data_IF_555202449089
#
_entry.id   IF_555202449089
#
_cell.length_a   1.000
_cell.length_b   1.000
_cell.length_c   1.000
_cell.angle_alpha   90.00
_cell.angle_beta   90.00
_cell.angle_gamma   90.00
#
_symmetry.space_group_name_H-M   'P 1'
#
loop_
_entity.id
_entity.type
_entity.pdbx_description
1 polymer ?
#
# COMPACT_ATOMS: atom_id res chain seq x y z
N UNK A 1 -9.69 59.57 6.09
CA UNK A 1 -10.19 58.23 5.15
C UNK A 1 -9.37 56.91 4.72
N UNK A 2 -8.71 56.30 5.37
CA UNK A 2 -8.56 55.00 4.82
C UNK A 2 -8.83 54.34 4.18
N UNK A 3 -8.80 53.90 2.88
CA UNK A 3 -9.36 52.75 2.16
C UNK A 3 -8.76 51.62 2.38
N UNK A 4 -9.53 50.89 2.84
CA UNK A 4 -8.63 49.52 3.38
C UNK A 4 -9.52 48.55 1.43
N UNK A 5 -7.97 48.72 1.33
CA UNK A 5 -7.95 47.09 -0.22
C UNK A 5 -8.24 46.07 0.45
N UNK A 6 -9.42 45.74 -0.07
CA UNK A 6 -9.79 43.92 0.27
C UNK A 6 -9.09 43.20 -0.85
N UNK A 7 -8.25 43.07 -1.07
CA UNK A 7 -7.59 41.72 -1.92
C UNK A 7 -8.85 40.71 -2.29
N UNK A 8 -9.19 40.27 -3.18
CA UNK A 8 -10.24 39.25 -3.18
C UNK A 8 -9.29 38.00 -3.00
N UNK A 9 -9.19 37.00 -1.66
CA UNK A 9 -8.75 36.08 -1.27
C UNK A 9 -9.56 34.94 -3.07
N UNK A 10 -8.80 34.98 -3.67
CA UNK A 10 -9.05 33.27 -4.95
C UNK A 10 -9.16 32.60 -4.35
N UNK A 11 -10.28 32.05 -3.65
CA UNK A 11 -10.94 30.72 -3.11
C UNK A 11 -10.82 30.11 -4.61
N UNK A 12 -9.78 29.22 -4.46
CA UNK A 12 -9.77 28.11 -5.48
C UNK A 12 -10.86 27.60 -4.96
N UNK A 13 -11.38 27.30 -6.13
CA UNK A 13 -13.06 26.52 -6.42
C UNK A 13 -12.38 25.07 -5.84
N UNK A 14 -12.64 24.60 -5.09
CA UNK A 14 -12.58 23.13 -4.45
C UNK A 14 -13.52 22.22 -5.56
N UNK A 15 -12.66 21.51 -6.24
CA UNK A 15 -13.37 21.04 -7.28
C UNK A 15 -14.78 19.74 -6.60
N UNK A 16 -15.86 20.40 -7.36
CA UNK A 16 -16.54 19.20 -6.37
C UNK A 16 -16.37 17.63 -6.45
N UNK A 17 -16.71 16.96 -5.54
CA UNK A 17 -16.71 15.39 -5.25
C UNK A 17 -17.35 14.93 -5.94
N UNK A 18 -17.02 13.55 -7.35
CA UNK A 18 -17.91 12.34 -8.02
C UNK A 18 -17.51 11.59 -7.40
N UNK A 19 -17.72 10.95 -6.10
CA UNK A 19 -17.78 9.79 -5.86
C UNK A 19 -18.02 8.49 -5.91
N UNK A 20 -17.40 7.72 -6.54
CA UNK A 20 -17.87 6.22 -6.79
C UNK A 20 -17.47 5.06 -6.27
N UNK A 21 -18.37 3.96 -5.45
CA UNK A 21 -17.66 3.36 -4.81
C UNK A 21 -17.92 1.75 -5.63
N UNK A 22 -16.34 1.22 -5.19
CA UNK A 22 -16.45 -0.60 -6.31
C UNK A 22 -16.64 -1.39 -5.22
N UNK A 23 -16.69 -2.81 -5.61
CA UNK A 23 -16.47 -3.68 -4.72
C UNK A 23 -16.97 -4.88 -4.32
N UNK A 24 -16.91 -4.70 -3.54
CA UNK A 24 -17.40 -6.79 -2.22
C UNK A 24 -18.82 -6.02 -1.22
N UNK A 25 -19.22 -6.74 -0.92
CA UNK A 25 -19.99 -6.33 0.41
C UNK A 25 -19.64 -5.52 1.64
N UNK A 26 -18.28 -5.08 1.79
CA UNK A 26 -18.34 -3.80 2.80
C UNK A 26 -18.65 -2.33 1.41
N UNK A 27 -17.89 -2.92 0.37
CA UNK A 27 -18.36 -1.15 -0.66
C UNK A 27 -20.15 -1.20 -0.45
N UNK A 28 -20.76 -2.14 -0.54
CA UNK A 28 -22.06 -2.38 -0.50
C UNK A 28 -22.64 -1.81 0.70
N UNK A 29 -22.68 -1.89 1.84
CA UNK A 29 -22.51 -2.04 3.08
C UNK A 29 -23.52 -2.78 3.58
N UNK A 30 -22.90 -4.19 2.93
CA UNK A 30 -23.81 -5.05 4.17
C UNK A 30 -23.64 -5.45 5.77
N UNK A 31 -24.56 -5.44 6.69
CA UNK A 31 -24.29 -5.44 7.95
C UNK A 31 -24.29 -6.96 8.47
N UNK A 32 -23.75 -6.67 9.96
CA UNK A 32 -23.76 -8.26 10.60
C UNK A 32 -25.30 -9.38 10.35
N UNK A 33 -26.32 -8.77 10.38
CA UNK A 33 -28.06 -9.09 10.05
C UNK A 33 -27.99 -9.24 8.71
N UNK A 34 -27.23 -9.40 7.61
CA UNK A 34 -27.14 -9.63 6.10
C UNK A 34 -27.78 -8.98 5.45
N UNK A 35 -28.11 -7.49 6.00
CA UNK A 35 -29.15 -6.35 5.25
C UNK A 35 -28.06 -5.45 4.64
N UNK A 36 -28.19 -5.15 3.36
CA UNK A 36 -27.77 -3.91 2.77
C UNK A 36 -28.22 -2.22 3.17
N UNK A 37 -27.29 -1.83 4.18
CA UNK A 37 -27.26 -0.23 4.86
C UNK A 37 -26.25 0.60 4.58
N UNK A 38 -25.98 1.38 5.41
CA UNK A 38 -25.13 1.97 5.66
C UNK A 38 -23.83 1.60 5.55
N UNK A 39 -23.15 1.68 4.50
CA UNK A 39 -21.47 1.07 4.74
C UNK A 39 -20.73 2.32 4.68
N UNK A 40 -19.32 2.16 4.66
CA UNK A 40 -18.39 3.04 4.71
C UNK A 40 -18.72 4.45 3.72
N UNK A 41 -19.03 4.23 2.58
CA UNK A 41 -18.89 4.67 1.50
C UNK A 41 -20.19 6.05 1.78
N UNK A 42 -20.74 5.28 2.02
CA UNK A 42 -22.72 6.00 2.16
C UNK A 42 -22.48 7.03 3.60
N UNK A 43 -21.83 6.61 4.58
CA UNK A 43 -21.21 7.50 5.30
C UNK A 43 -20.21 8.65 4.84
N UNK A 44 -19.00 7.93 4.19
CA UNK A 44 -17.97 9.34 3.53
C UNK A 44 -18.89 10.07 2.59
N UNK A 45 -19.67 9.55 1.79
CA UNK A 45 -20.64 10.59 1.07
C UNK A 45 -21.27 11.66 1.72
N UNK A 46 -22.34 11.11 2.80
CA UNK A 46 -22.81 11.71 3.94
C UNK A 46 -22.29 12.85 4.55
N UNK A 47 -20.91 12.63 5.30
CA UNK A 47 -20.30 13.66 5.31
C UNK A 47 -19.51 14.59 4.78
N UNK A 48 -19.79 14.24 3.18
CA UNK A 48 -18.66 15.31 2.20
C UNK A 48 -19.88 16.02 2.14
N UNK A 49 -21.20 15.47 1.89
CA UNK A 49 -22.58 15.97 1.35
C UNK A 49 -22.32 17.77 2.34
N UNK A 50 -22.66 16.63 4.05
CA UNK A 50 -22.54 17.61 4.77
C UNK A 50 -21.84 18.74 4.86
N UNK A 51 -20.60 18.63 4.14
CA UNK A 51 -19.75 19.86 3.90
C UNK A 51 -19.64 20.57 2.72
N UNK A 52 -20.84 20.28 1.66
CA UNK A 52 -21.20 20.54 0.16
C UNK A 52 -20.31 20.63 -0.66
N UNK A 53 -19.63 19.11 -0.46
CA UNK A 53 -18.36 19.10 -0.98
C UNK A 53 -18.75 18.02 -2.12
N UNK A 54 -19.63 17.06 -1.55
CA UNK A 54 -19.96 16.23 -2.75
C UNK A 54 -20.93 16.67 -3.71
N UNK A 55 -20.73 16.09 -4.63
CA UNK A 55 -21.64 16.72 -6.36
C UNK A 55 -22.19 15.47 -6.63
N UNK A 56 -21.59 14.21 -7.13
CA UNK A 56 -22.00 13.00 -7.18
C UNK A 56 -22.05 11.56 -6.00
N UNK A 57 -22.76 10.50 -5.66
CA UNK A 57 -22.07 9.68 -5.53
C UNK A 57 -23.04 8.34 -5.86
N UNK A 58 -22.18 6.86 -6.15
CA UNK A 58 -22.54 5.77 -6.59
C UNK A 58 -21.79 4.94 -6.01
N UNK A 59 -22.68 4.04 -5.50
CA UNK A 59 -22.22 2.35 -4.82
C UNK A 59 -22.72 1.19 -6.05
N UNK A 60 -23.28 1.49 -7.21
CA UNK A 60 -24.11 0.63 -7.95
C UNK A 60 -23.60 -0.72 -8.83
N UNK A 61 -22.06 -0.16 -8.28
CA UNK A 61 -21.31 -1.10 -9.10
C UNK A 61 -20.56 -2.21 -7.57
N UNK A 62 -21.18 -1.99 -6.23
CA UNK A 62 -20.44 -2.46 -5.27
C UNK A 62 -21.47 -3.82 -5.08
N UNK A 63 -20.96 -4.80 -5.43
CA UNK A 63 -22.13 -6.38 -5.06
C UNK A 63 -21.46 -7.09 -4.01
N UNK A 64 -21.89 -7.84 -2.96
CA UNK A 64 -21.82 -8.83 -2.04
C UNK A 64 -21.34 -9.98 -2.65
N UNK A 65 -19.64 -10.40 -1.98
CA UNK A 65 -19.75 -11.59 -2.87
C UNK A 65 -18.77 -11.97 -3.92
N UNK A 66 -18.42 -10.39 -4.47
CA UNK A 66 -17.32 -10.05 -5.47
C UNK A 66 -15.82 -10.22 -4.68
N UNK A 67 -14.92 -10.56 -5.78
CA UNK A 67 -13.90 -11.22 -5.95
C UNK A 67 -12.62 -10.13 -6.64
N UNK A 68 -11.79 -10.28 -6.48
CA UNK A 68 -10.99 -8.77 -7.51
C UNK A 68 -11.03 -9.28 -9.16
N UNK A 69 -11.23 -10.62 -9.22
CA UNK A 69 -11.82 -11.37 -10.76
C UNK A 69 -13.09 -10.47 -11.18
N UNK A 70 -14.04 -10.13 -10.15
CA UNK A 70 -15.16 -10.02 -10.84
C UNK A 70 -15.35 -9.08 -10.97
N UNK A 71 -14.56 -7.59 -9.92
CA UNK A 71 -14.29 -6.38 -10.57
C UNK A 71 -13.42 -6.09 -11.64
N UNK A 72 -12.32 -7.07 -11.89
CA UNK A 72 -11.33 -6.55 -13.04
C UNK A 72 -12.68 -7.37 -14.34
N UNK A 73 -13.72 -7.88 -14.40
CA UNK A 73 -14.50 -8.48 -15.31
C UNK A 73 -15.15 -7.38 -16.21
N UNK A 74 -15.87 -6.66 -14.93
CA UNK A 74 -16.95 -5.65 -15.04
C UNK A 74 -16.02 -4.70 -15.27
N UNK A 75 -15.10 -3.99 -14.92
CA UNK A 75 -13.84 -3.33 -16.16
C UNK A 75 -14.04 -3.70 -17.65
N UNK A 76 -13.94 -4.98 -17.54
CA UNK A 76 -13.55 -4.74 -19.38
C UNK A 76 -14.89 -5.05 -20.07
N UNK A 77 -15.99 -5.55 -19.18
CA UNK A 77 -17.37 -5.93 -19.78
C UNK A 77 -18.68 -5.16 -19.87
N UNK A 78 -18.47 -4.26 -18.76
CA UNK A 78 -19.50 -3.26 -18.38
C UNK A 78 -19.56 -1.66 -19.00
N UNK A 79 -19.62 -1.28 -20.25
CA UNK A 79 -19.91 0.31 -20.54
C UNK A 79 -19.98 1.32 -19.27
N UNK A 80 -21.72 1.34 -18.80
CA UNK A 80 -22.06 1.81 -17.67
C UNK A 80 -21.19 2.26 -16.88
N UNK A 81 -20.06 1.12 -16.17
CA UNK A 81 -19.24 1.63 -15.34
C UNK A 81 -17.87 1.76 -15.81
N UNK A 82 -17.48 1.55 -16.55
CA UNK A 82 -15.93 3.05 -17.98
C UNK A 82 -16.77 3.70 -17.77
N UNK A 83 -18.16 4.14 -17.97
CA UNK A 83 -18.65 5.50 -18.24
C UNK A 83 -18.73 6.17 -16.55
N UNK A 84 -18.98 6.02 -15.70
CA UNK A 84 -18.82 6.15 -14.23
C UNK A 84 -17.79 6.48 -13.90
N UNK A 85 -16.81 5.47 -14.09
CA UNK A 85 -14.70 5.71 -13.90
C UNK A 85 -14.81 7.21 -14.36
N UNK A 86 -14.87 7.43 -15.66
CA UNK A 86 -14.77 8.64 -16.81
C UNK A 86 -14.92 10.21 -15.77
N UNK A 87 -16.45 9.53 -15.38
CA UNK A 87 -16.97 10.85 -14.32
C UNK A 87 -16.45 11.40 -13.09
N UNK A 88 -15.96 10.18 -12.51
CA UNK A 88 -15.67 10.08 -10.96
C UNK A 88 -14.54 10.85 -11.05
N UNK A 89 -14.11 11.57 -9.81
CA UNK A 89 -12.77 12.28 -9.12
C UNK A 89 -12.02 11.64 -8.28
N UNK A 90 -13.37 10.71 -7.42
CA UNK A 90 -13.02 10.21 -6.37
C UNK A 90 -13.58 8.31 -6.40
N UNK A 91 -12.70 7.78 -6.23
CA UNK A 91 -13.08 5.94 -6.50
C UNK A 91 -12.14 5.30 -5.36
N UNK A 92 -13.29 4.84 -4.65
CA UNK A 92 -13.05 4.11 -3.71
C UNK A 92 -13.28 2.34 -4.23
N UNK A 93 -12.19 1.31 -3.75
CA UNK A 93 -12.32 -0.01 -4.04
C UNK A 93 -11.95 -1.27 -2.61
N UNK A 94 -13.36 -1.82 -2.52
CA UNK A 94 -12.81 -2.86 -1.90
C UNK A 94 -12.99 -4.58 -2.22
N UNK A 95 -11.71 -4.94 -2.38
CA UNK A 95 -12.11 -6.82 -3.13
C UNK A 95 -11.18 -7.46 -2.57
N UNK A 96 -10.71 -8.74 -2.72
CA UNK A 96 -9.70 -9.44 -1.85
C UNK A 96 -9.78 -10.42 -0.73
N UNK A 97 -11.06 -10.28 -0.31
CA UNK A 97 -11.12 -10.99 1.09
C UNK A 97 -12.05 -12.31 0.28
N UNK A 98 -12.77 -12.14 -0.33
CA UNK A 98 -13.87 -12.84 -0.96
C UNK A 98 -13.02 -14.18 -1.86
N UNK A 99 -11.53 -13.67 -2.45
CA UNK A 99 -10.43 -14.30 -3.17
C UNK A 99 -10.39 -15.70 -1.92
N UNK A 100 -9.81 -15.07 -0.92
CA UNK A 100 -9.98 -16.07 -0.28
C UNK A 100 -10.58 -16.83 0.75
N UNK A 101 -11.66 -16.14 1.11
CA UNK A 101 -12.88 -17.19 1.47
C UNK A 101 -13.41 -17.78 0.53
N UNK A 102 -13.08 -17.77 -0.72
CA UNK A 102 -13.80 -19.19 -1.20
C UNK A 102 -12.66 -20.22 -1.41
N UNK A 103 -11.83 -20.79 -0.72
CA UNK A 103 -10.76 -21.21 -0.53
C UNK A 103 -11.07 -21.94 0.73
N UNK A 104 -12.10 -20.78 1.80
CA UNK A 104 -12.18 -21.22 3.15
C UNK A 104 -13.10 -22.23 3.40
N UNK A 105 -12.68 -23.11 4.18
CA UNK A 105 -13.99 -24.54 4.67
C UNK A 105 -14.04 -24.02 6.12
N UNK A 106 -15.02 -23.39 6.21
CA UNK A 106 -15.80 -22.87 7.41
C UNK A 106 -16.58 -24.21 8.35
N UNK A 107 -16.22 -24.68 9.50
CA UNK A 107 -16.91 -25.99 10.46
C UNK A 107 -17.28 -24.61 11.85
N UNK A 108 -18.99 -24.33 11.62
CA UNK A 108 -18.89 -23.20 12.25
C UNK A 108 -19.29 -24.01 13.33
N UNK A 109 -19.83 -25.42 13.79
CA UNK A 109 -20.10 -26.04 15.08
C UNK A 109 -18.80 -26.39 16.00
N UNK A 110 -17.27 -26.58 15.52
CA UNK A 110 -16.31 -26.46 16.29
C UNK A 110 -15.49 -24.94 16.00
N UNK A 111 -16.02 -24.16 15.42
CA UNK A 111 -15.57 -22.74 15.38
C UNK A 111 -14.25 -22.84 14.86
N UNK A 112 -14.00 -23.03 13.49
CA UNK A 112 -12.96 -23.46 13.37
C UNK A 112 -13.47 -23.17 11.63
N UNK A 113 -12.15 -22.28 11.14
CA UNK A 113 -11.61 -22.21 9.84
C UNK A 113 -10.22 -22.79 9.48
N UNK A 114 -10.80 -23.42 8.26
CA UNK A 114 -9.92 -24.31 7.16
C UNK A 114 -9.06 -23.81 5.87
N UNK A 115 -8.05 -23.21 5.52
CA UNK A 115 -7.42 -23.03 4.33
C UNK A 115 -6.54 -23.77 4.03
N UNK A 116 -6.45 -24.67 2.71
CA UNK A 116 -5.49 -25.46 2.52
C UNK A 116 -4.55 -24.44 2.09
N UNK A 117 -2.92 -24.20 3.31
CA UNK A 117 -1.78 -23.56 2.66
C UNK A 117 -1.28 -23.31 1.63
N UNK A 118 -1.20 -24.88 0.78
CA UNK A 118 -0.84 -24.80 -0.66
C UNK A 118 -1.76 -23.36 -2.04
N UNK A 119 -3.36 -23.22 -1.06
CA UNK A 119 -4.00 -22.37 -1.67
C UNK A 119 -3.34 -20.40 -1.83
N UNK A 120 -3.25 -20.89 -0.16
CA UNK A 120 -3.09 -19.16 0.24
C UNK A 120 -1.98 -18.30 -0.79
N UNK A 121 -0.86 -18.46 -1.11
CA UNK A 121 0.01 -17.99 -1.80
C UNK A 121 -0.05 -17.81 -3.17
N UNK A 122 -0.71 -18.90 -4.10
CA UNK A 122 -1.36 -18.58 -5.76
C UNK A 122 -2.47 -17.39 -5.48
N UNK A 123 -2.98 -17.52 -4.45
CA UNK A 123 -4.61 -16.77 -4.21
C UNK A 123 -3.71 -15.36 -4.34
N UNK A 124 -3.23 -15.11 -3.03
CA UNK A 124 -2.69 -13.98 -2.86
C UNK A 124 -2.01 -13.07 -3.96
N UNK A 125 -1.30 -13.64 -5.02
CA UNK A 125 -0.23 -13.60 -6.13
C UNK A 125 -1.15 -13.10 -7.02
N UNK A 126 -2.78 -13.73 -7.81
CA UNK A 126 -3.75 -13.57 -8.20
C UNK A 126 -4.78 -12.04 -7.45
N UNK A 127 -4.43 -11.65 -6.27
CA UNK A 127 -5.21 -10.91 -5.81
C UNK A 127 -3.89 -9.58 -6.20
N UNK A 128 -3.43 -9.40 -6.37
CA UNK A 128 -2.15 -8.54 -6.38
C UNK A 128 -2.26 -8.22 -8.08
N UNK A 129 -1.84 -9.27 -9.01
CA UNK A 129 -2.09 -8.88 -10.03
C UNK A 129 -3.41 -8.62 -10.83
N UNK A 130 -4.51 -8.82 -10.38
CA UNK A 130 -5.81 -8.42 -10.80
C UNK A 130 -6.00 -6.61 -10.31
N UNK A 131 -5.43 -6.34 -8.90
CA UNK A 131 -5.51 -5.20 -8.41
C UNK A 131 -4.77 -4.54 -9.60
N UNK A 132 -3.39 -4.82 -9.81
CA UNK A 132 -2.38 -4.02 -11.01
C UNK A 132 -3.19 -3.81 -12.08
N UNK A 133 -3.89 -4.64 -12.73
CA UNK A 133 -4.81 -4.67 -13.98
C UNK A 133 -5.99 -3.78 -13.13
N UNK A 134 -7.12 -4.20 -12.41
CA UNK A 134 -8.13 -2.69 -12.14
C UNK A 134 -7.53 -1.33 -11.90
N UNK A 135 -6.32 -0.95 -11.15
CA UNK A 135 -5.90 0.19 -10.92
C UNK A 135 -5.39 0.69 -12.39
N UNK A 136 -4.91 -0.19 -13.56
CA UNK A 136 -4.29 0.42 -14.71
C UNK A 136 -5.07 0.25 -15.23
N UNK A 137 -6.42 0.12 -15.49
CA UNK A 137 -7.87 0.21 -16.31
C UNK A 137 -8.47 1.15 -15.64
N UNK A 138 -8.12 2.08 -14.46
CA UNK A 138 -9.32 2.68 -14.10
C UNK A 138 -8.43 3.91 -14.61
N UNK A 139 -6.84 3.78 -14.63
CA UNK A 139 -5.84 4.94 -14.84
C UNK A 139 -6.09 5.28 -16.17
N UNK A 140 -6.23 4.57 -17.29
CA UNK A 140 -6.01 4.00 -18.59
C UNK A 140 -7.61 5.09 -18.54
N UNK A 141 -8.59 4.86 -18.36
CA UNK A 141 -10.12 5.46 -18.34
C UNK A 141 -10.49 7.12 -17.79
N UNK A 142 -9.30 7.45 -16.62
CA UNK A 142 -9.89 8.51 -15.84
C UNK A 142 -8.19 8.45 -15.04
N UNK A 143 -7.05 9.19 -15.78
CA UNK A 143 -5.87 9.46 -15.17
C UNK A 143 -6.22 10.75 -14.19
N UNK A 144 -6.79 11.50 -13.61
CA UNK A 144 -6.85 12.29 -12.65
C UNK A 144 -7.94 11.80 -11.51
N UNK A 145 -8.17 10.40 -11.73
CA UNK A 145 -9.41 9.75 -10.52
C UNK A 145 -8.29 9.93 -9.13
N UNK A 146 -8.62 10.09 -8.06
CA UNK A 146 -8.18 9.46 -6.60
C UNK A 146 -8.52 8.48 -6.53
N UNK A 147 -7.98 7.13 -6.49
CA UNK A 147 -8.42 5.86 -6.20
C UNK A 147 -7.70 5.52 -4.62
N UNK A 148 -8.70 5.10 -3.91
CA UNK A 148 -8.78 4.70 -2.64
C UNK A 148 -9.01 3.51 -2.60
N UNK A 149 -7.95 2.11 -1.70
CA UNK A 149 -7.85 0.70 -1.66
C UNK A 149 -8.36 0.84 -0.47
N UNK A 150 -9.74 0.25 0.05
CA UNK A 150 -9.92 -0.30 1.64
C UNK A 150 -9.36 -1.39 2.55
N UNK A 151 -8.53 -1.46 3.09
CA UNK A 151 -7.74 -2.59 3.46
C UNK A 151 -8.99 -3.29 4.46
N UNK A 152 -8.59 -4.57 5.00
CA UNK A 152 -9.52 -4.94 5.90
C UNK A 152 -9.12 -5.39 7.39
N UNK A 153 -10.15 -5.47 8.06
CA UNK A 153 -10.00 -5.44 9.42
C UNK A 153 -10.20 -6.99 9.72
N UNK A 154 -9.50 -7.98 11.09
CA UNK A 154 -9.65 -9.22 11.29
C UNK A 154 -10.65 -9.58 11.34
N UNK A 155 -12.09 -10.15 10.56
CA UNK A 155 -13.03 -11.00 10.37
C UNK A 155 -13.67 -11.65 11.45
N UNK A 156 -12.89 -12.49 11.67
CA UNK A 156 -13.51 -13.87 12.94
C UNK A 156 -13.32 -13.99 14.33
N UNK A 157 -13.56 -12.74 15.19
CA UNK A 157 -13.04 -12.52 16.56
C UNK A 157 -13.65 -13.25 17.25
N UNK A 158 -14.77 -14.33 17.04
CA UNK A 158 -14.99 -15.55 17.67
C UNK A 158 -14.91 -17.08 17.48
N UNK A 159 -13.40 -17.02 16.78
CA UNK A 159 -12.85 -17.97 16.57
C UNK A 159 -12.35 -18.68 17.52
N UNK A 160 -11.51 -20.18 18.09
CA UNK A 160 -10.80 -20.22 18.81
C UNK A 160 -9.10 -19.86 18.91
N UNK A 161 -8.66 -18.91 19.68
CA UNK A 161 -7.24 -18.85 20.03
C UNK A 161 -6.61 -19.68 19.77
N UNK A 162 -6.64 -20.20 19.24
CA UNK A 162 -6.09 -21.44 18.93
C UNK A 162 -5.39 -21.22 17.31
N UNK A 163 -6.46 -20.35 16.77
CA UNK A 163 -6.50 -20.17 15.28
C UNK A 163 -6.33 -18.77 14.81
N UNK A 164 -6.92 -17.63 15.77
CA UNK A 164 -6.63 -16.59 15.92
C UNK A 164 -5.57 -15.95 15.33
N UNK A 165 -4.01 -15.90 15.90
CA UNK A 165 -3.13 -15.92 15.33
C UNK A 165 -2.66 -15.80 13.96
N UNK A 166 -2.77 -17.09 13.62
CA UNK A 166 -2.56 -17.40 11.92
C UNK A 166 -3.67 -16.94 11.13
N UNK A 167 -5.12 -16.63 11.41
CA UNK A 167 -6.25 -15.98 10.59
C UNK A 167 -5.66 -14.04 10.72
N UNK A 168 -4.82 -13.63 11.85
CA UNK A 168 -4.60 -12.46 11.74
C UNK A 168 -3.73 -12.21 10.68
N UNK A 169 -2.43 -12.91 10.95
CA UNK A 169 -1.44 -13.07 10.05
C UNK A 169 -1.84 -13.09 8.81
N UNK A 170 -3.02 -13.94 8.26
CA UNK A 170 -3.24 -14.12 6.93
C UNK A 170 -3.93 -12.81 6.66
N UNK A 171 -5.01 -11.87 7.44
CA UNK A 171 -5.27 -10.69 6.98
C UNK A 171 -4.54 -9.73 7.38
N UNK A 172 -3.30 -9.68 8.17
CA UNK A 172 -2.71 -8.94 7.40
C UNK A 172 -1.78 -8.74 6.21
N UNK A 173 -1.57 -10.25 6.08
CA UNK A 173 -0.53 -10.19 4.75
C UNK A 173 -1.40 -9.79 3.57
N UNK A 174 -2.85 -10.49 3.61
CA UNK A 174 -3.66 -10.08 2.51
C UNK A 174 -3.89 -8.49 2.29
N UNK A 175 -3.74 -7.49 3.60
CA UNK A 175 -3.51 -6.13 3.35
C UNK A 175 -2.27 -5.34 3.09
N UNK A 176 -0.90 -6.11 2.76
CA UNK A 176 0.30 -6.12 2.78
C UNK A 176 0.20 -6.30 1.15
N UNK A 177 0.02 -7.40 0.78
CA UNK A 177 -0.65 -7.49 -0.70
C UNK A 177 -1.26 -6.31 -1.25
N UNK A 178 -2.53 -6.04 -0.90
CA UNK A 178 -3.01 -4.87 -1.70
C UNK A 178 -2.38 -4.00 -1.30
N UNK A 179 -1.97 -3.24 -0.57
CA UNK A 179 -1.23 -2.15 -0.22
C UNK A 179 0.06 -2.09 -1.07
N UNK A 180 1.33 -3.17 -1.05
CA UNK A 180 1.92 -2.80 -2.53
C UNK A 180 0.92 -2.71 -3.63
N UNK A 181 0.35 -3.72 -4.46
CA UNK A 181 -0.54 -3.48 -5.63
C UNK A 181 -1.05 -1.84 -6.04
N UNK A 182 -1.45 -1.74 -4.82
CA UNK A 182 -2.08 -0.04 -5.02
C UNK A 182 -1.22 0.93 -4.77
N UNK A 183 0.26 0.62 -4.42
CA UNK A 183 1.09 1.67 -4.71
C UNK A 183 2.43 1.86 -5.76
N UNK A 184 2.26 0.26 -6.56
CA UNK A 184 2.68 0.68 -7.85
C UNK A 184 1.68 1.15 -8.75
N UNK A 185 0.63 1.89 -8.80
CA UNK A 185 -0.45 2.30 -9.62
C UNK A 185 -0.92 3.52 -9.00
N UNK A 186 -0.40 4.10 -7.91
CA UNK A 186 -0.61 5.42 -7.50
C UNK A 186 -1.68 5.54 -6.87
N UNK A 187 -2.06 4.38 -5.92
CA UNK A 187 -3.78 4.45 -5.38
C UNK A 187 -3.29 4.62 -4.02
N UNK A 188 -3.74 5.65 -3.21
CA UNK A 188 -3.76 5.20 -2.02
C UNK A 188 -4.78 3.97 -1.05
N UNK A 189 -4.05 3.34 -0.09
CA UNK A 189 -4.15 1.89 0.30
C UNK A 189 -4.70 3.07 1.99
N UNK A 190 -6.00 2.51 1.78
CA UNK A 190 -7.00 3.52 3.85
C UNK A 190 -6.68 1.66 4.42
N UNK A 191 -5.62 2.08 5.15
CA UNK A 191 -5.43 1.04 6.53
C UNK A 191 -7.11 1.14 7.81
N UNK A 192 -7.68 -0.10 7.66
CA UNK A 192 -8.74 0.18 8.93
C UNK A 192 -8.86 -0.93 9.87
N UNK A 193 -7.16 -1.99 9.70
CA UNK A 193 -7.39 -2.97 10.55
C UNK A 193 -6.85 -2.58 12.16
N UNK A 194 -5.78 -1.34 12.26
CA UNK A 194 -5.49 -0.70 13.38
C UNK A 194 -6.48 -0.43 14.17
N UNK A 195 -7.84 0.66 13.31
CA UNK A 195 -9.33 0.59 14.25
C UNK A 195 -9.87 0.00 14.70
N UNK A 196 -9.90 -1.63 14.22
CA UNK A 196 -10.55 -2.29 14.67
C UNK A 196 -10.20 -3.46 15.93
N UNK A 197 -8.85 -3.09 15.69
CA UNK A 197 -7.75 -4.11 16.22
C UNK A 197 -7.65 -5.64 16.48
N UNK A 198 -7.22 -6.27 17.22
CA UNK A 198 -7.22 -8.08 16.91
C UNK A 198 -8.38 -8.57 17.59
N UNK A 199 -9.44 -7.71 18.36
CA UNK A 199 -10.71 -8.26 18.73
C UNK A 199 -11.80 -7.36 18.92
N UNK A 200 -12.00 -7.33 17.00
CA UNK A 200 -12.50 -6.55 16.76
C UNK A 200 -14.69 -6.91 17.15
N UNK A 201 -14.83 -7.61 17.75
CA UNK A 201 -16.09 -8.06 18.60
C UNK A 201 -16.64 -6.91 18.75
N UNK A 202 -16.75 -5.51 19.47
CA UNK A 202 -17.87 -4.66 19.29
C UNK A 202 -18.07 -3.97 17.70
N UNK A 203 -17.61 -3.98 17.05
CA UNK A 203 -17.19 -3.57 15.80
C UNK A 203 -18.05 -5.04 14.43
N UNK A 204 -17.83 -6.06 14.99
CA UNK A 204 -17.81 -7.15 14.35
C UNK A 204 -18.77 -8.58 15.64
N UNK A 205 -20.20 -8.02 15.95
CA UNK A 205 -20.94 -8.59 16.64
C UNK A 205 -21.19 -9.78 16.37
N UNK A 206 -21.53 -10.54 15.32
CA UNK A 206 -22.53 -11.69 14.81
C UNK A 206 -21.21 -12.94 14.85
N UNK A 207 -21.18 -13.74 15.35
CA UNK A 207 -20.47 -15.32 15.19
C UNK A 207 -20.33 -15.77 14.14
N UNK A 208 -21.97 -15.67 13.84
CA UNK A 208 -22.16 -16.35 12.18
C UNK A 208 -22.05 -15.27 10.79
N UNK A 209 -21.46 -13.88 11.01
CA UNK A 209 -21.02 -13.55 10.40
C UNK A 209 -19.89 -12.82 10.41
N UNK A 210 -19.17 -12.04 9.10
CA UNK A 210 -17.98 -11.74 9.03
C UNK A 210 -18.27 -9.98 8.44
N UNK A 211 -19.44 -9.18 8.42
CA UNK A 211 -19.71 -8.40 8.34
C UNK A 211 -19.83 -7.62 9.78
N UNK A 212 -19.13 -6.16 9.83
CA UNK A 212 -19.39 -4.78 10.83
C UNK A 212 -20.84 -4.45 10.77
N UNK A 213 -21.06 -3.83 12.29
CA UNK A 213 -22.37 -3.32 12.60
C UNK A 213 -22.01 -1.44 12.15
N UNK A 214 -22.93 -0.75 12.37
CA UNK A 214 -22.76 0.41 11.84
C UNK A 214 -21.74 1.28 12.37
N UNK A 215 -20.82 0.99 13.86
CA UNK A 215 -20.01 1.43 13.87
C UNK A 215 -18.69 1.34 13.54
N UNK A 216 -18.15 -0.25 13.37
CA UNK A 216 -17.52 -0.82 12.04
C UNK A 216 -17.23 -0.04 10.97
N UNK A 217 -18.79 0.74 10.39
CA UNK A 217 -18.71 0.71 9.33
C UNK A 217 -18.14 2.65 9.07
N UNK A 218 -18.78 3.00 10.73
CA UNK A 218 -18.54 4.53 10.86
C UNK A 218 -16.61 4.39 11.32
N UNK A 219 -15.48 3.45 11.16
CA UNK A 219 -14.55 3.63 11.64
C UNK A 219 -13.68 3.21 10.24
N UNK A 220 -14.16 2.70 9.26
CA UNK A 220 -14.00 2.95 7.84
C UNK A 220 -14.18 3.73 7.15
N UNK A 221 -15.11 4.32 7.73
CA UNK A 221 -15.21 5.77 6.94
C UNK A 221 -14.51 6.88 7.12
N UNK A 222 -14.41 7.04 8.93
CA UNK A 222 -13.21 7.97 9.04
C UNK A 222 -11.78 7.82 8.91
N UNK A 223 -11.42 6.35 8.55
CA UNK A 223 -10.05 6.04 7.91
C UNK A 223 -10.16 6.80 6.63
N UNK A 224 -11.17 6.38 5.70
CA UNK A 224 -11.27 7.25 4.74
C UNK A 224 -11.25 8.50 4.56
N UNK A 225 -12.35 9.14 4.88
CA UNK A 225 -12.11 10.53 5.20
C UNK A 225 -10.87 11.37 5.63
N UNK A 226 -10.10 10.71 6.72
CA UNK A 226 -8.48 10.85 7.16
C UNK A 226 -7.61 10.80 5.74
N UNK A 227 -7.82 10.04 5.28
CA UNK A 227 -7.03 9.36 3.90
C UNK A 227 -6.97 10.59 2.87
N UNK A 228 -8.26 10.83 2.39
CA UNK A 228 -8.73 11.90 1.82
C UNK A 228 -8.22 13.44 2.30
N UNK A 229 -8.70 13.93 3.63
CA UNK A 229 -8.09 14.97 3.76
C UNK A 229 -6.46 15.24 3.80
N UNK A 230 -5.32 14.18 3.98
CA UNK A 230 -4.26 13.36 4.57
C UNK A 230 -3.59 13.37 2.83
N UNK A 231 -3.89 14.09 1.78
CA UNK A 231 -3.14 14.86 0.64
C UNK A 231 -2.05 15.27 1.32
N UNK A 232 -0.96 14.75 2.22
CA UNK A 232 0.44 15.59 2.36
C UNK A 232 0.80 16.10 1.64
N UNK A 233 0.55 17.09 1.49
CA UNK A 233 1.64 18.07 0.52
C UNK A 233 2.83 18.53 1.42
N UNK A 234 3.73 17.96 1.24
CA UNK A 234 5.60 18.04 2.05
C UNK A 234 5.77 19.60 1.67
N UNK A 235 6.05 20.47 3.05
CA UNK A 235 6.09 22.20 2.56
C UNK A 235 7.44 21.91 1.91
N UNK A 236 8.14 21.03 1.78
CA UNK A 236 9.85 20.68 1.04
C UNK A 236 9.86 20.28 -0.23
N UNK A 237 8.44 19.97 -0.91
CA UNK A 237 8.35 18.99 -2.28
C UNK A 237 7.29 20.27 -3.23
N UNK A 238 8.47 21.05 -4.02
CA UNK A 238 7.61 21.77 -4.99
C UNK A 238 6.92 21.01 -6.01
N UNK A 239 5.85 22.02 -6.60
CA UNK A 239 4.94 21.28 -7.89
C UNK A 239 5.69 21.01 -8.84
N UNK A 240 6.10 19.66 -9.61
CA UNK A 240 6.45 19.44 -10.43
C UNK A 240 8.15 18.83 -10.07
N UNK A 241 8.36 18.86 -8.92
CA UNK A 241 9.40 17.80 -8.69
C UNK A 241 9.53 16.41 -8.89
N UNK A 242 10.91 16.31 -10.13
CA UNK A 242 11.45 15.18 -10.18
C UNK A 242 10.09 13.67 -9.95
N UNK A 243 10.32 13.56 -8.20
CA UNK A 243 10.10 12.57 -7.95
C UNK A 243 8.88 12.88 -6.75
N UNK A 244 7.75 13.89 -7.39
CA UNK A 244 6.59 14.46 -6.20
C UNK A 244 5.88 13.11 -6.78
N UNK A 245 5.16 12.41 -7.65
CA UNK A 245 4.37 11.48 -7.27
C UNK A 245 4.82 9.97 -6.50
N UNK A 246 5.91 9.64 -7.06
CA UNK A 246 6.43 8.48 -5.56
C UNK A 246 6.54 9.01 -4.07
N UNK A 247 6.85 10.50 -4.11
CA UNK A 247 6.97 11.04 -2.61
C UNK A 247 5.71 10.86 -2.16
N UNK A 248 4.52 11.36 -2.63
CA UNK A 248 3.15 11.93 -2.11
C UNK A 248 2.89 10.38 -2.27
N UNK A 249 3.32 9.41 -3.02
CA UNK A 249 2.39 8.24 -2.78
C UNK A 249 2.94 7.10 -1.68
N UNK A 250 4.42 7.94 -1.24
CA UNK A 250 4.87 7.18 0.40
C UNK A 250 4.47 8.10 1.40
N UNK A 251 4.11 8.97 0.87
CA UNK A 251 3.48 9.50 2.09
C UNK A 251 1.87 8.87 2.92
N UNK A 252 0.96 9.00 1.33
CA UNK A 252 -0.03 8.57 1.41
C UNK A 252 -0.60 7.24 2.12
N UNK A 253 0.37 6.52 1.88
CA UNK A 253 1.00 4.48 2.19
C UNK A 253 1.02 5.10 3.54
N UNK A 254 2.06 5.85 4.35
CA UNK A 254 2.31 5.97 5.76
C UNK A 254 4.16 5.17 5.53
N UNK A 255 4.59 5.40 4.21
CA UNK A 255 5.59 4.59 3.81
C UNK A 255 7.11 5.56 4.68
N UNK A 256 6.61 7.03 4.23
CA UNK A 256 7.85 7.52 4.84
C UNK A 256 6.21 8.97 5.69
N UNK A 257 7.41 9.92 6.66
CA UNK A 257 6.64 10.41 7.69
C UNK A 257 6.93 11.87 7.42
N UNK A 258 6.00 13.11 7.40
CA UNK A 258 6.59 14.31 7.47
C UNK A 258 7.28 14.31 8.49
N UNK A 259 8.05 15.58 8.85
CA UNK A 259 8.37 16.04 10.43
C UNK A 259 7.64 16.99 10.77
N UNK A 260 8.36 17.71 12.06
CA UNK A 260 7.11 18.60 12.58
C UNK A 260 6.87 20.13 11.91
N UNK A 261 8.01 20.44 11.50
CA UNK A 261 7.76 21.32 10.37
C UNK A 261 7.02 21.14 8.85
N UNK A 262 6.21 19.97 8.57
CA UNK A 262 5.67 19.09 7.23
C UNK A 262 6.62 18.70 6.39
N UNK A 263 7.94 18.72 6.44
CA UNK A 263 8.37 18.39 5.11
C UNK A 263 9.09 16.96 5.52
N UNK A 264 9.22 16.31 3.68
CA UNK A 264 9.76 15.12 3.83
C UNK A 264 11.26 14.95 3.27
N UNK A 265 11.56 16.36 2.94
CA UNK A 265 13.42 16.11 3.01
C UNK A 265 13.55 15.14 1.91
N UNK A 266 13.23 15.61 0.94
CA UNK A 266 13.43 14.16 -0.74
C UNK A 266 14.90 14.58 -0.95
N UNK A 267 15.97 15.53 -0.94
CA UNK A 267 17.15 15.64 -1.05
C UNK A 267 18.11 14.88 0.08
N UNK A 268 17.31 14.39 1.03
CA UNK A 268 18.25 13.57 2.66
C UNK A 268 18.62 12.25 2.12
N UNK A 269 19.65 12.21 2.41
CA UNK A 269 20.34 10.71 2.01
C UNK A 269 19.47 9.48 3.23
N UNK A 270 18.88 8.68 2.38
CA UNK A 270 17.95 7.45 3.10
C UNK A 270 18.98 6.70 4.21
N UNK A 271 18.39 6.50 5.55
CA UNK A 271 19.29 5.25 6.43
C UNK A 271 18.42 3.98 6.04
N UNK A 272 19.62 3.47 6.44
CA UNK A 272 19.55 1.70 6.45
C UNK A 272 18.30 1.30 7.49
N UNK A 273 17.91 1.63 8.30
CA UNK A 273 16.51 1.57 9.16
C UNK A 273 15.37 2.43 8.45
N UNK A 274 15.43 3.48 7.65
CA UNK A 274 14.26 4.01 6.91
C UNK A 274 13.84 2.79 5.43
N UNK A 275 15.16 2.18 5.47
CA UNK A 275 14.90 1.45 3.90
C UNK A 275 14.22 0.07 4.37
N UNK A 276 14.51 -0.31 5.32
CA UNK A 276 14.10 -1.58 6.26
C UNK A 276 11.99 -1.36 6.88
N UNK A 277 12.53 -0.06 7.15
CA UNK A 277 10.77 0.38 7.83
C UNK A 277 9.85 -0.04 6.58
N UNK A 278 10.82 0.69 5.56
CA UNK A 278 9.64 0.75 4.20
C UNK A 278 9.42 -0.55 3.33
N UNK A 279 10.57 -1.50 3.14
CA UNK A 279 10.59 -2.53 3.18
C UNK A 279 9.53 -3.78 3.55
N UNK A 280 9.52 -3.60 4.76
CA UNK A 280 8.75 -4.39 6.06
C UNK A 280 7.45 -3.70 5.73
N UNK A 281 7.19 -2.36 5.60
CA UNK A 281 5.28 -2.36 5.58
C UNK A 281 5.29 -2.84 3.88
N UNK A 282 5.88 -2.96 2.92
CA UNK A 282 5.67 -2.72 1.63
C UNK A 282 5.55 -4.20 0.82
N UNK A 283 5.86 -4.83 1.55
CA UNK A 283 6.35 -6.99 0.88
C UNK A 283 5.69 -7.48 1.88
N UNK A 284 4.54 -8.63 1.56
CA UNK A 284 4.17 -9.77 2.24
C UNK A 284 5.04 -10.43 3.09
N UNK A 285 5.32 -10.25 4.73
CA UNK A 285 6.27 -10.99 5.39
C UNK A 285 5.36 -11.93 6.12
N UNK A 286 6.55 -13.02 6.86
CA UNK A 286 5.39 -13.85 7.98
C UNK A 286 5.52 -12.70 8.85
N UNK A 287 4.49 -13.13 10.36
CA UNK A 287 4.44 -12.31 11.11
C UNK A 287 4.67 -13.13 12.43
N UNK A 288 5.57 -14.08 12.10
CA UNK A 288 5.79 -15.02 13.28
C UNK A 288 7.58 -14.29 13.64
N UNK A 289 7.50 -14.20 15.06
CA UNK A 289 8.68 -13.06 15.61
C UNK A 289 10.33 -14.30 15.01
N UNK A 290 10.91 -13.36 14.26
CA UNK A 290 12.05 -13.35 13.80
C UNK A 290 13.39 -14.24 14.55
N UNK A 291 13.93 -15.25 14.37
CA UNK A 291 15.78 -15.12 15.00
C UNK A 291 15.57 -13.56 14.96
N UNK A 292 16.53 -13.83 16.76
CA UNK A 292 17.58 -12.39 16.67
C UNK A 292 18.73 -12.50 16.09
N UNK A 293 19.01 -11.33 14.90
CA UNK A 293 19.96 -11.56 14.06
C UNK A 293 21.21 -11.14 14.52
N UNK A 294 21.43 -10.64 15.60
CA UNK A 294 22.85 -10.66 16.81
C UNK A 294 23.31 -9.79 16.32
N UNK A 295 22.92 -8.04 15.84
CA UNK A 295 23.47 -7.24 15.36
C UNK A 295 23.48 -6.11 16.74
N UNK A 296 24.88 -5.83 17.55
CA UNK A 296 25.00 -5.40 18.27
C UNK A 296 24.30 -4.14 18.64
N UNK A 297 24.26 -3.13 17.64
CA UNK A 297 23.45 -2.22 17.38
C UNK A 297 22.33 -1.60 17.24
N UNK A 298 21.86 -2.87 17.42
CA UNK A 298 20.19 -2.86 17.41
C UNK A 298 19.20 -3.73 17.97
N UNK A 299 19.18 -3.17 19.04
CA UNK A 299 18.45 -4.06 20.31
C UNK A 299 17.17 -4.38 20.02
N UNK A 300 16.51 -5.15 20.79
CA UNK A 300 15.04 -5.43 20.52
C UNK A 300 14.10 -4.44 20.70
N UNK A 301 14.74 -3.46 21.23
CA UNK A 301 13.79 -2.08 21.82
C UNK A 301 13.82 -1.29 20.77
N UNK A 302 14.77 -1.23 19.76
CA UNK A 302 15.19 -0.49 18.37
C UNK A 302 13.59 -0.37 17.80
N UNK A 303 13.01 0.85 17.26
CA UNK A 303 11.82 1.01 16.37
C UNK A 303 11.84 0.15 15.21
N UNK A 304 13.32 -0.24 14.41
CA UNK A 304 12.48 -0.98 13.36
C UNK A 304 13.69 -2.22 13.41
N UNK A 305 13.53 -2.57 15.18
CA UNK A 305 14.23 -4.28 14.90
C UNK A 305 13.46 -5.48 14.24
N UNK A 306 11.90 -5.04 14.63
CA UNK A 306 11.34 -6.36 13.57
C UNK A 306 11.52 -6.47 11.94
N UNK A 307 11.62 -5.01 11.76
CA UNK A 307 11.54 -4.95 9.57
C UNK A 307 13.04 -5.37 9.75
N UNK A 308 14.44 -4.73 10.58
CA UNK A 308 15.48 -5.47 9.98
C UNK A 308 15.80 -6.92 10.40
N UNK A 309 15.35 -7.95 11.43
CA UNK A 309 15.37 -8.84 11.89
C UNK A 309 14.73 -9.44 10.54
N UNK A 310 13.64 -9.31 10.35
CA UNK A 310 12.59 -9.94 9.31
C UNK A 310 13.16 -9.93 8.02
N UNK A 311 13.66 -8.58 7.16
CA UNK A 311 14.59 -8.78 6.11
C UNK A 311 16.06 -9.31 6.11
N UNK A 312 16.59 -9.65 7.42
CA UNK A 312 18.18 -10.71 7.61
C UNK A 312 17.79 -11.73 7.28
N UNK A 313 16.24 -12.34 7.96
CA UNK A 313 16.11 -13.66 7.90
C UNK A 313 15.64 -13.87 6.56
N UNK A 314 15.38 -13.33 5.67
CA UNK A 314 14.83 -12.91 4.46
C UNK A 314 15.93 -12.73 3.64
N UNK A 315 17.50 -12.76 3.89
CA UNK A 315 18.45 -12.36 3.32
C UNK A 315 18.47 -11.70 2.21
N UNK A 316 17.60 -10.20 2.51
CA UNK A 316 17.77 -9.00 2.23
C UNK A 316 19.07 -8.43 2.62
N UNK A 317 18.90 -8.64 3.76
CA UNK A 317 20.38 -7.66 4.95
C UNK A 317 21.10 -8.65 4.96
N UNK A 318 22.54 -8.85 5.08
CA UNK A 318 23.20 -9.78 5.78
C UNK A 318 23.56 -9.88 6.86
N UNK A 319 24.09 -10.72 7.33
CA UNK A 319 24.27 -11.13 8.78
C UNK A 319 25.49 -10.31 8.95
N UNK A 320 25.71 -9.29 10.00
CA UNK A 320 27.40 -8.87 10.68
C UNK A 320 27.35 -8.39 11.58
N UNK A 321 28.07 -7.86 12.24
CA UNK A 321 28.57 -7.31 13.69
C UNK A 321 27.39 -6.45 13.72
N UNK A 322 27.26 -5.47 13.37
CA UNK A 322 26.53 -4.30 12.89
C UNK A 322 25.50 -3.96 12.07
N UNK A 323 25.12 -3.57 12.43
CA UNK A 323 23.84 -3.30 10.98
C UNK A 323 24.16 -1.75 10.84
N UNK A 324 24.42 -1.11 11.78
CA UNK A 324 24.26 0.77 11.08
C UNK A 324 23.42 0.96 10.99
N UNK A 325 22.19 1.37 12.03
CA UNK A 325 20.79 1.51 11.20
C UNK A 325 20.66 3.01 11.00
N UNK A 326 21.37 3.59 11.05
CA UNK A 326 21.35 5.07 10.92
C UNK A 326 22.40 5.56 9.56
N UNK A 327 23.19 4.69 9.17
CA UNK A 327 23.86 4.74 8.01
C UNK A 327 23.26 5.74 6.69
N UNK A 328 23.56 6.21 6.07
CA UNK A 328 23.37 5.81 4.87
C UNK A 328 22.96 5.08 3.79
N UNK A 329 21.96 4.21 3.02
CA UNK A 329 21.97 3.25 2.08
C UNK A 329 22.76 3.66 0.70
N UNK A 330 24.17 3.18 0.65
CA UNK A 330 24.69 3.66 -1.05
C UNK A 330 23.99 3.50 -1.99
N UNK A 331 23.84 3.48 -3.29
CA UNK A 331 23.03 3.17 -4.47
C UNK A 331 23.37 1.77 -5.00
N UNK A 332 24.80 1.00 -4.39
CA UNK A 332 24.78 -0.30 -4.64
C UNK A 332 24.30 -0.93 -4.05
N UNK A 333 24.08 -0.30 -2.28
CA UNK A 333 23.22 -1.10 -1.53
C UNK A 333 22.01 -0.91 -1.74
N UNK A 334 21.31 0.27 -2.37
CA UNK A 334 20.07 0.23 -2.63
C UNK A 334 19.88 -1.02 -3.66
N UNK A 335 20.58 -0.70 -5.19
CA UNK A 335 20.55 -1.99 -5.89
C UNK A 335 20.31 -3.69 -5.68
N UNK A 336 21.17 -3.87 -4.57
CA UNK A 336 21.38 -4.99 -3.65
C UNK A 336 19.84 -5.09 -3.83
N UNK A 337 19.31 -4.29 -2.35
CA UNK A 337 18.62 -4.97 -1.74
C UNK A 337 16.90 -5.29 -2.16
N UNK A 338 16.90 -4.06 -2.91
CA UNK A 338 15.52 -3.93 -4.13
C UNK A 338 15.64 -4.90 -5.23
N UNK A 339 16.84 -5.41 -5.60
CA UNK A 339 16.89 -6.94 -6.70
C UNK A 339 16.26 -7.86 -5.94
N UNK A 340 16.80 -8.10 -4.68
CA UNK A 340 16.55 -9.19 -3.77
C UNK A 340 15.34 -9.24 -3.20
N UNK A 341 14.23 -7.72 -2.73
CA UNK A 341 13.40 -7.55 -2.75
C UNK A 341 12.13 -7.98 -3.60
N UNK A 342 12.59 -7.92 -4.78
CA UNK A 342 11.93 -8.11 -6.10
C UNK A 342 12.50 -9.12 -6.74
N UNK A 343 13.22 -9.93 -6.47
CA UNK A 343 13.60 -10.78 -7.05
C UNK A 343 13.97 -10.31 -8.12
N UNK A 344 14.42 -9.06 -9.09
CA UNK A 344 14.71 -8.81 -10.45
C UNK A 344 15.98 -9.80 -11.18
N UNK A 345 15.64 -10.24 -12.39
CA UNK A 345 16.51 -11.05 -13.10
C UNK A 345 18.16 -9.94 -13.30
N UNK A 346 19.16 -10.62 -13.57
CA UNK A 346 20.45 -9.59 -14.67
C UNK A 346 20.17 -10.62 -15.92
N UNK A 347 21.21 -10.19 -16.74
CA UNK A 347 21.71 -10.56 -17.97
C UNK A 347 22.88 -11.26 -17.82
N UNK A 348 23.47 -11.04 -16.45
CA UNK A 348 24.94 -11.77 -16.62
C UNK A 348 25.84 -10.60 -17.18
N UNK A 349 25.62 -9.78 -17.52
CA UNK A 349 26.82 -8.82 -18.32
C UNK A 349 27.44 -7.98 -16.96
N UNK A 350 28.31 -7.91 -17.45
CA UNK A 350 29.36 -6.73 -16.57
C UNK A 350 28.92 -5.59 -17.11
N UNK A 351 28.45 -4.53 -15.60
CA UNK A 351 27.76 -3.41 -16.30
C UNK A 351 29.21 -2.25 -16.37
N UNK A 352 29.06 -1.53 -17.95
CA UNK A 352 29.87 -0.64 -18.25
C UNK A 352 30.05 0.47 -17.47
N UNK A 353 30.26 0.92 -16.01
CA UNK A 353 30.26 1.89 -15.45
C UNK A 353 31.97 2.07 -15.04
N UNK A 354 32.72 2.92 -14.51
CA UNK A 354 34.17 3.26 -14.74
C UNK A 354 35.11 3.06 -13.33
N UNK A 355 33.24 2.87 -12.44
CA UNK A 355 33.91 2.81 -11.17
C UNK A 355 33.28 1.54 -10.26
N UNK A 356 33.39 0.66 -11.51
CA UNK A 356 32.90 -0.56 -11.25
C UNK A 356 34.41 -1.87 -11.28
N UNK A 357 35.13 -2.23 -10.75
CA UNK A 357 35.79 -3.28 -11.25
C UNK A 357 35.41 -4.57 -11.98
N UNK A 358 36.18 -4.99 -12.31
CA UNK A 358 36.33 -6.40 -13.02
C UNK A 358 35.88 -7.19 -11.27
N UNK A 359 35.00 -8.33 -11.12
CA UNK A 359 34.84 -8.65 -10.48
C UNK A 359 34.02 -8.43 -8.80
N UNK A 360 33.20 -6.86 -9.28
CA UNK A 360 32.66 -6.21 -8.01
C UNK A 360 31.34 -7.04 -7.95
N UNK A 361 31.73 -6.95 -6.12
CA UNK A 361 30.38 -7.80 -5.38
C UNK A 361 28.84 -7.59 -6.02
N UNK A 362 28.84 -5.99 -6.34
CA UNK A 362 27.62 -5.42 -6.30
C UNK A 362 27.04 -5.77 -8.01
N UNK A 363 28.25 -5.95 -8.75
CA UNK A 363 27.78 -5.92 -10.20
C UNK A 363 26.97 -6.50 -10.72
N UNK A 364 26.04 -7.82 -10.24
CA UNK A 364 25.10 -8.14 -10.79
C UNK A 364 23.33 -7.74 -10.17
N UNK A 365 23.79 -7.02 -8.98
CA UNK A 365 22.73 -6.14 -8.70
C UNK A 365 22.68 -4.64 -9.70
N UNK A 366 23.84 -4.35 -9.94
CA UNK A 366 23.70 -2.98 -10.48
C UNK A 366 23.65 -3.45 -11.92
N UNK A 367 23.68 -4.56 -12.82
CA UNK A 367 23.37 -5.42 -14.31
C UNK A 367 21.56 -5.20 -13.86
N UNK A 368 20.95 -6.25 -13.16
CA UNK A 368 19.62 -6.28 -12.57
C UNK A 368 18.98 -4.98 -12.67
N UNK A 369 19.53 -3.83 -11.95
CA UNK A 369 18.58 -2.86 -11.74
C UNK A 369 18.95 -1.75 -13.58
N UNK A 370 19.91 -2.07 -14.16
CA UNK A 370 20.08 -1.49 -15.12
C UNK A 370 19.46 -1.92 -16.61
N UNK A 371 18.92 -3.44 -16.48
CA UNK A 371 19.05 -3.95 -17.07
C UNK A 371 16.89 -3.84 -16.98
N UNK A 372 16.86 -3.91 -16.40
CA UNK A 372 14.98 -3.54 -15.96
C UNK A 372 14.65 -1.93 -15.69
N UNK A 373 15.80 -1.01 -16.57
CA UNK A 373 15.60 -0.07 -16.63
C UNK A 373 15.14 0.65 -15.28
N UNK A 374 15.72 0.46 -14.69
CA UNK A 374 15.51 1.26 -12.60
C UNK A 374 16.54 2.21 -12.34
N UNK A 375 17.65 1.93 -12.72
CA UNK A 375 19.06 2.76 -12.82
C UNK A 375 19.83 2.92 -13.54
N UNK A 376 20.61 4.37 -13.44
CA UNK A 376 20.90 4.36 -14.63
C UNK A 376 21.97 5.17 -13.27
N UNK A 377 23.53 5.18 -14.65
CA UNK A 377 24.85 5.76 -13.71
C UNK A 377 24.66 6.87 -14.13
N UNK A 378 26.01 8.04 -14.03
CA UNK A 378 25.99 9.21 -13.83
C UNK A 378 26.42 9.98 -15.37
N UNK A 379 26.17 11.16 -16.14
CA UNK A 379 26.91 11.31 -17.00
C UNK A 379 27.91 11.52 -17.18
N UNK A 380 28.62 10.95 -16.11
CA UNK A 380 30.34 11.32 -16.46
C UNK A 380 31.07 9.42 -16.43
N UNK A 381 30.18 8.83 -16.79
CA UNK A 381 30.33 6.79 -16.81
C UNK A 381 30.51 6.23 -15.69
N UNK A 382 30.12 6.90 -14.33
CA UNK A 382 29.98 6.38 -13.12
C UNK A 382 29.17 6.00 -13.11
N UNK A 383 28.62 5.08 -12.40
CA UNK A 383 27.65 4.18 -11.49
C UNK A 383 27.18 5.57 -10.08
N UNK A 384 28.36 6.18 -9.65
CA UNK A 384 28.23 6.25 -7.88
C UNK A 384 27.83 5.28 -7.37
N UNK A 385 28.56 4.10 -7.11
CA UNK A 385 28.86 2.63 -5.93
C UNK A 385 28.75 2.92 -4.66
N UNK A 386 29.22 3.92 -4.52
CA UNK A 386 29.38 4.55 -3.01
C UNK A 386 28.80 5.76 -2.76
N UNK A 387 27.79 6.19 -3.60
CA UNK A 387 26.85 7.49 -3.15
C UNK A 387 26.12 7.17 -2.19
N UNK A 388 25.61 8.19 -1.43
CA UNK A 388 24.05 8.25 -0.98
C UNK A 388 23.50 7.91 -1.29
N UNK A 389 22.32 7.48 -1.76
CA UNK A 389 20.85 7.21 -2.33
C UNK A 389 20.41 8.11 -1.73
N UNK A 390 19.26 9.18 -1.93
CA UNK A 390 18.55 10.12 -1.52
C UNK A 390 17.41 9.74 -1.10
N UNK A 391 16.32 9.91 -0.52
CA UNK A 391 15.17 9.72 -0.21
C UNK A 391 14.23 9.96 -1.21
N UNK A 392 14.03 10.66 -2.26
CA UNK A 392 13.49 11.01 -3.62
C UNK A 392 14.03 9.93 -4.60
N UNK A 393 15.56 9.32 -4.85
CA UNK A 393 15.74 8.30 -5.42
C UNK A 393 15.54 7.05 -5.07
N UNK A 394 15.15 6.89 -3.65
CA UNK A 394 14.74 5.61 -3.14
C UNK A 394 13.63 5.10 -3.68
N UNK A 395 12.95 5.90 -2.99
CA UNK A 395 11.01 6.46 -3.54
C UNK A 395 10.87 5.72 -5.51
N UNK A 396 11.56 7.04 -5.91
CA UNK A 396 11.28 6.32 -7.76
C UNK A 396 11.49 4.92 -8.07
N UNK A 397 13.10 4.44 -7.81
CA UNK A 397 13.68 3.39 -8.10
C UNK A 397 12.79 2.54 -7.15
N UNK A 398 11.99 2.25 -5.98
CA UNK A 398 11.54 1.03 -5.10
C UNK A 398 10.25 1.11 -6.37
N UNK A 399 9.41 2.03 -6.26
CA UNK A 399 8.16 1.97 -7.27
C UNK A 399 8.16 1.39 -8.49
N UNK A 400 9.25 1.43 -9.27
CA UNK A 400 9.71 0.71 -10.36
C UNK A 400 9.85 -0.43 -10.63
N UNK A 401 10.76 -0.78 -8.89
CA UNK A 401 11.47 -2.23 -8.89
C UNK A 401 10.25 -2.64 -8.65
N UNK A 402 9.43 -2.41 -7.57
CA UNK A 402 7.84 -3.44 -7.20
C UNK A 402 7.18 -3.34 -8.79
N UNK A 403 7.18 -2.22 -10.01
CA UNK A 403 6.23 -2.65 -11.21
C UNK A 403 7.08 -3.35 -11.95
N UNK A 404 8.00 -3.82 -12.00
CA UNK A 404 9.06 -4.70 -12.62
C UNK A 404 9.12 -6.21 -11.91
N UNK A 405 9.28 -6.25 -10.79
CA UNK A 405 9.32 -7.57 -9.83
C UNK A 405 7.39 -8.35 -9.97
N UNK A 406 6.69 -7.37 -10.10
CA UNK A 406 5.33 -7.75 -10.24
C UNK A 406 5.12 -8.67 -11.47
N UNK A 407 5.39 -8.40 -12.95
CA UNK A 407 5.43 -8.61 -13.78
C UNK A 407 6.42 -10.03 -13.94
#
# INVERSE_FOLDING_TARGET
MLGLITSPASAAMEESIRYLALGDSLAAGMTSDKQISLGYSDMAAEHLKGQGLLDTYSKAFAVPGYTTENVLSDLTEKEELKAAIKQANVITISAGANDLLKEAKIDREKGTLNIDPATIKPTLQSIAANYIKILQTIKELNPEAAVYVMGYYFPFPYLSDVQKPQLIELTQTLNKTIQAASATKGATFVSVYEKFGDDPKPYVPNPEDIHPNLEGYKLMSEALLESMAKSKQAADLPEGHWAEKELNLFLDNNLFQLDEKGNIHPGKAITRAEVAGVLYKSIPMTQSLPANPGFKDVPESHPAYMAIAKLTEAGIFAKSEYFNPDAPLTRVQMAKVLTLTFQLKDDGMQPRYSDIPKDYWGSRFISAMTVNELMYGHPNGTFGVNDAATRAQFAVVMVRAAEAGLN
#
